data_IF_353287055090
#
_entry.id   IF_353287055090
#
_cell.length_a   1.000
_cell.length_b   1.000
_cell.length_c   1.000
_cell.angle_alpha   90.00
_cell.angle_beta   90.00
_cell.angle_gamma   90.00
#
_symmetry.space_group_name_H-M   'P 1'
#
loop_
_entity.id
_entity.type
_entity.pdbx_description
1 polymer ?
#
# COMPACT_ATOMS: atom_id res chain seq x y z
N UNK A 1 27.41 6.31 -7.06
CA UNK A 1 26.20 6.70 -6.24
C UNK A 1 25.77 8.06 -7.27
N UNK A 2 24.16 7.56 -7.75
CA UNK A 2 23.59 8.31 -8.43
C UNK A 2 23.08 9.38 -7.44
N UNK A 3 22.60 10.83 -7.93
CA UNK A 3 22.07 11.92 -6.59
C UNK A 3 20.26 11.86 -6.49
N UNK A 4 19.61 10.58 -6.89
CA UNK A 4 18.79 10.30 -6.41
C UNK A 4 18.96 9.34 -5.23
N UNK A 5 20.07 7.92 -5.52
CA UNK A 5 20.58 6.88 -4.13
C UNK A 5 20.81 7.89 -3.35
N UNK A 6 21.70 8.81 -3.63
CA UNK A 6 21.78 10.22 -2.13
C UNK A 6 20.74 10.90 -1.67
N UNK A 7 19.63 11.17 -2.09
CA UNK A 7 18.57 12.11 -1.85
C UNK A 7 17.69 10.71 -1.06
N UNK A 8 17.54 9.66 -1.12
CA UNK A 8 17.31 8.37 -0.95
C UNK A 8 17.57 7.96 0.98
N UNK A 9 19.18 8.09 0.47
CA UNK A 9 20.24 7.98 1.94
C UNK A 9 20.03 8.93 2.79
N UNK A 10 19.84 10.29 2.21
CA UNK A 10 19.28 11.16 2.87
C UNK A 10 17.93 11.20 4.02
N UNK A 11 16.76 10.95 3.20
CA UNK A 11 15.60 10.37 3.70
C UNK A 11 15.22 9.65 4.36
N UNK A 12 15.94 9.63 5.48
CA UNK A 12 15.85 8.55 6.17
C UNK A 12 14.04 7.94 6.16
N UNK A 13 14.05 7.23 5.63
CA UNK A 13 13.06 6.17 6.31
C UNK A 13 12.66 5.44 7.89
N UNK A 14 12.04 6.30 8.98
CA UNK A 14 12.57 6.01 10.05
C UNK A 14 12.04 4.83 10.14
N UNK A 15 10.66 4.41 9.50
CA UNK A 15 9.64 3.40 10.34
C UNK A 15 8.91 2.80 9.14
N UNK A 16 8.89 1.86 7.99
CA UNK A 16 7.66 1.12 7.65
C UNK A 16 7.00 0.59 8.38
N UNK A 17 5.76 0.40 7.97
CA UNK A 17 4.45 -0.26 8.89
C UNK A 17 3.59 -0.81 7.74
N UNK A 18 2.91 -1.87 8.10
CA UNK A 18 2.30 -2.79 6.92
C UNK A 18 1.27 -3.23 7.49
N UNK A 19 0.40 -3.51 6.96
CA UNK A 19 -0.87 -4.09 7.30
C UNK A 19 -1.57 -5.18 6.19
N UNK A 20 -1.76 -6.52 6.19
CA UNK A 20 -2.49 -7.06 5.33
C UNK A 20 -4.13 -7.01 5.26
N UNK A 21 -4.77 -6.27 4.17
CA UNK A 21 -6.05 -6.27 3.82
C UNK A 21 -6.83 -7.12 3.32
N UNK A 22 -7.70 -7.67 4.37
CA UNK A 22 -8.39 -8.93 2.90
C UNK A 22 -10.18 -8.49 3.15
N UNK A 23 -10.33 -7.69 2.53
CA UNK A 23 -11.71 -7.07 2.14
C UNK A 23 -12.42 -8.61 1.30
N UNK A 24 -13.78 -8.54 1.30
CA UNK A 24 -14.34 -9.72 0.39
C UNK A 24 -15.84 -9.06 0.06
N UNK A 25 -16.75 -8.84 -0.72
CA UNK A 25 -17.46 -8.42 -1.13
C UNK A 25 -17.91 -7.52 -1.69
N UNK A 26 -18.93 -6.77 -0.40
CA UNK A 26 -18.68 -4.85 -0.54
C UNK A 26 -18.46 -4.09 -0.12
N UNK A 27 -16.99 -3.58 -0.14
CA UNK A 27 -15.94 -3.17 1.22
C UNK A 27 -15.66 -2.05 0.68
N UNK A 28 -15.18 -0.75 1.85
CA UNK A 28 -14.40 0.29 1.56
C UNK A 28 -13.87 0.37 2.79
N UNK A 29 -12.44 1.26 2.93
CA UNK A 29 -11.80 1.51 3.79
C UNK A 29 -11.14 3.21 3.69
N UNK A 30 -11.06 3.94 4.49
CA UNK A 30 -10.04 5.30 4.55
C UNK A 30 -9.09 5.15 5.10
N UNK A 31 -8.14 6.20 4.61
CA UNK A 31 -6.95 6.87 5.05
C UNK A 31 -7.25 8.53 5.20
N UNK A 32 -6.60 8.28 6.57
CA UNK A 32 -7.16 10.07 6.97
C UNK A 32 -5.68 10.43 7.87
N UNK A 33 -4.39 10.12 6.98
CA UNK A 33 -3.57 10.74 7.88
C UNK A 33 -2.36 11.69 6.96
N UNK A 34 -1.80 12.50 7.54
CA UNK A 34 -1.18 13.50 6.45
C UNK A 34 0.51 13.40 7.36
N UNK A 35 1.53 13.40 6.09
CA UNK A 35 2.80 13.38 6.89
C UNK A 35 3.30 12.11 6.75
N UNK A 36 2.76 10.83 6.12
CA UNK A 36 2.88 9.65 6.02
C UNK A 36 3.35 9.19 4.64
N UNK A 37 4.30 9.01 3.91
CA UNK A 37 4.09 8.43 2.61
C UNK A 37 3.00 6.66 2.97
N UNK A 38 2.11 6.99 1.91
CA UNK A 38 1.64 5.41 1.58
C UNK A 38 1.57 4.66 0.63
N UNK A 39 1.49 3.45 0.33
CA UNK A 39 1.55 2.47 -0.72
C UNK A 39 0.85 1.34 -0.84
N UNK A 40 0.07 0.74 -1.52
CA UNK A 40 -0.72 -0.47 -1.85
C UNK A 40 -0.32 -1.11 -2.74
N UNK A 41 0.04 -2.32 -2.60
CA UNK A 41 0.43 -3.67 -3.32
C UNK A 41 -0.99 -4.40 -3.59
N UNK A 42 -1.48 -4.61 -4.55
CA UNK A 42 -2.37 -5.30 -5.16
C UNK A 42 -2.03 -6.84 -5.61
N UNK A 43 -2.14 -7.71 -4.47
CA UNK A 43 -1.74 -9.09 -4.90
C UNK A 43 -3.02 -9.98 -5.20
N UNK A 44 -4.39 -9.71 -4.59
CA UNK A 44 -5.46 -10.24 -5.54
C UNK A 44 -6.71 -9.52 -5.55
N UNK A 45 -7.23 -9.69 -6.58
CA UNK A 45 -8.33 -8.78 -7.28
C UNK A 45 -7.97 -7.28 -7.48
N UNK A 46 -9.01 -6.27 -7.27
CA UNK A 46 -8.84 -5.32 -7.82
C UNK A 46 -9.05 -4.28 -6.72
N UNK A 47 -9.23 -2.53 -6.53
CA UNK A 47 -9.41 -1.73 -5.76
C UNK A 47 -9.33 -0.17 -6.84
N UNK A 48 -10.08 0.56 -6.52
CA UNK A 48 -10.48 1.51 -6.46
C UNK A 48 -10.37 3.05 -5.70
N UNK A 49 -9.58 3.17 -5.81
CA UNK A 49 -8.76 4.68 -4.96
C UNK A 49 -9.51 6.13 -5.32
N UNK A 50 -10.06 6.45 -4.16
CA UNK A 50 -10.87 7.65 -4.62
C UNK A 50 -10.39 9.02 -3.90
N UNK A 51 -9.74 9.90 -4.62
CA UNK A 51 -9.34 11.04 -3.85
C UNK A 51 -10.08 12.34 -3.70
N UNK A 52 -11.19 12.45 -4.64
CA UNK A 52 -11.96 13.09 -4.43
C UNK A 52 -13.33 13.00 -5.18
N UNK A 53 -14.54 13.46 -5.32
CA UNK A 53 -15.37 13.55 -6.51
C UNK A 53 -15.16 13.18 -8.07
N UNK A 54 -14.17 13.61 -8.25
CA UNK A 54 -13.84 14.00 -9.81
C UNK A 54 -12.48 12.95 -9.87
N UNK A 55 -11.60 12.79 -8.56
CA UNK A 55 -10.21 11.73 -9.17
C UNK A 55 -10.52 10.50 -8.51
N UNK A 56 -10.51 9.54 -9.33
CA UNK A 56 -10.28 7.97 -8.87
C UNK A 56 -8.93 7.35 -9.57
N UNK A 57 -8.87 6.50 -9.07
CA UNK A 57 -7.70 5.57 -10.04
C UNK A 57 -8.25 4.15 -9.69
N UNK A 58 -8.27 3.49 -10.54
CA UNK A 58 -8.44 2.24 -10.62
C UNK A 58 -7.19 1.41 -10.74
N UNK A 59 -6.94 -0.03 -9.74
CA UNK A 59 -5.77 -0.73 -9.65
C UNK A 59 -6.23 -1.86 -9.52
N UNK A 60 -5.29 -2.85 -10.21
CA UNK A 60 -5.88 -4.36 -10.32
C UNK A 60 -4.67 -5.24 -9.59
N UNK A 61 -4.85 -6.55 -9.84
CA UNK A 61 -3.69 -7.36 -8.98
C UNK A 61 -2.71 -7.55 -9.58
N UNK A 62 -1.31 -7.36 -9.25
CA UNK A 62 -0.13 -7.00 -9.23
C UNK A 62 0.44 -5.51 -9.76
N UNK A 63 -0.28 -4.72 -9.61
CA UNK A 63 -0.07 -3.32 -9.38
C UNK A 63 0.55 -2.79 -7.99
N UNK A 64 1.24 -1.76 -7.75
CA UNK A 64 1.52 -0.69 -7.06
C UNK A 64 1.66 0.46 -7.30
N UNK A 65 0.98 0.80 -5.84
CA UNK A 65 -0.27 2.70 -6.18
C UNK A 65 1.10 2.89 -5.25
N UNK A 66 1.70 4.21 -4.81
CA UNK A 66 2.48 5.04 -4.04
C UNK A 66 1.80 6.14 -3.85
N UNK A 67 1.39 7.06 -2.68
CA UNK A 67 0.91 8.31 -2.15
C UNK A 67 1.84 9.19 -1.62
N UNK A 68 2.62 10.09 -2.34
CA UNK A 68 3.96 10.86 -1.72
C UNK A 68 3.50 11.73 -0.38
N UNK A 69 2.67 12.28 -0.19
CA UNK A 69 2.12 13.19 0.51
C UNK A 69 1.42 12.26 1.88
N UNK A 70 1.10 11.49 0.85
CA UNK A 70 -0.14 10.46 2.31
C UNK A 70 -1.56 11.16 2.21
N UNK A 71 -2.04 12.13 1.00
CA UNK A 71 -3.18 12.16 1.14
C UNK A 71 -3.94 11.84 1.20
N UNK A 72 -5.34 12.01 2.15
CA UNK A 72 -6.55 11.65 2.57
C UNK A 72 -7.29 11.04 0.97
N UNK A 73 -7.73 9.59 1.53
CA UNK A 73 -8.11 9.29 0.55
C UNK A 73 -9.13 7.83 0.87
N UNK A 74 -10.29 7.56 -0.04
CA UNK A 74 -10.97 6.02 0.42
C UNK A 74 -11.03 4.87 -0.83
N UNK A 75 -10.97 3.32 -0.37
CA UNK A 75 -10.64 2.57 -1.33
C UNK A 75 -11.45 1.69 -1.05
N UNK A 76 -12.03 1.24 -1.96
CA UNK A 76 -13.50 0.30 -2.36
C UNK A 76 -13.22 -0.47 -3.31
N UNK A 77 -13.81 -1.38 -3.48
CA UNK A 77 -14.40 -2.28 -4.93
C UNK A 77 -15.52 -1.45 -5.86
N UNK A 78 -15.46 -1.98 -7.08
CA UNK A 78 -15.94 -1.16 -8.16
C UNK A 78 -17.66 -0.99 -7.89
N UNK A 79 -18.07 -1.75 -6.63
CA UNK A 79 -19.18 -1.56 -6.76
C UNK A 79 -20.13 -0.21 -6.47
N UNK A 80 -20.05 0.87 -6.69
CA UNK A 80 -21.03 1.88 -6.65
C UNK A 80 -22.00 2.47 -5.97
N UNK A 81 -22.75 1.21 -5.94
CA UNK A 81 -24.03 0.90 -5.49
C UNK A 81 -24.56 1.20 -3.97
N UNK A 82 -23.19 0.78 -3.04
CA UNK A 82 -23.47 0.24 -1.13
C UNK A 82 -22.71 1.34 -0.64
N UNK A 83 -23.91 2.54 -0.28
CA UNK A 83 -22.70 2.91 1.33
C UNK A 83 -22.63 1.80 2.22
N UNK A 84 -21.55 1.06 1.85
CA UNK A 84 -20.45 0.66 3.41
C UNK A 84 -19.83 1.45 4.18
N UNK A 85 -19.93 1.06 5.06
CA UNK A 85 -18.88 2.02 6.17
C UNK A 85 -17.52 1.68 5.94
N UNK A 86 -16.87 3.02 5.60
CA UNK A 86 -14.91 3.02 5.71
C UNK A 86 -14.64 2.33 6.82
N UNK A 87 -14.09 0.96 6.81
CA UNK A 87 -12.99 0.76 7.81
C UNK A 87 -11.59 1.93 7.82
N UNK A 88 -11.65 2.48 9.08
CA UNK A 88 -10.42 3.54 8.58
C UNK A 88 -9.35 2.82 9.24
N UNK A 89 -8.80 2.61 8.14
CA UNK A 89 -6.92 1.68 8.26
C UNK A 89 -5.93 2.70 8.98
N UNK A 90 -5.92 3.86 8.87
CA UNK A 90 -5.43 4.50 9.81
C UNK A 90 -4.47 4.09 11.35
N UNK A 91 -6.02 4.16 11.86
CA UNK A 91 -6.26 3.20 13.24
C UNK A 91 -5.50 2.25 13.38
N UNK A 92 -5.79 1.31 12.31
CA UNK A 92 -5.42 -0.13 11.96
C UNK A 92 -3.76 -0.01 11.86
N UNK A 93 -3.23 0.77 11.40
CA UNK A 93 -1.28 0.93 11.55
C UNK A 93 -0.45 1.13 13.07
N UNK A 94 -1.38 1.81 13.78
CA UNK A 94 -1.34 2.31 15.26
C UNK A 94 -1.52 1.63 16.11
N UNK A 95 -2.24 0.24 15.87
CA UNK A 95 -2.85 -0.94 17.00
C UNK A 95 -1.45 -1.79 16.92
N UNK A 96 -1.03 -1.99 15.69
CA UNK A 96 0.69 -2.91 15.23
C UNK A 96 0.18 -4.29 14.93
N UNK A 97 -1.12 -4.56 14.28
CA UNK A 97 -1.59 -5.94 13.83
C UNK A 97 -0.74 -6.42 13.48
N UNK A 98 -0.28 -8.27 13.86
CA UNK A 98 0.68 -8.76 12.79
C UNK A 98 -0.92 -9.64 11.72
N UNK A 99 -2.02 -9.61 12.42
CA UNK A 99 -2.88 -10.62 11.44
C UNK A 99 -3.35 -9.69 10.60
N UNK A 100 -3.90 -10.58 9.32
CA UNK A 100 -4.63 -10.41 8.29
C UNK A 100 -5.86 -9.67 8.84
N UNK A 101 -6.47 -8.54 8.35
CA UNK A 101 -7.71 -7.91 8.57
C UNK A 101 -8.68 -8.15 7.86
N UNK A 102 -9.90 -9.04 8.19
CA UNK A 102 -10.84 -9.30 6.98
C UNK A 102 -12.08 -8.05 7.43
N UNK A 103 -12.44 -8.10 6.39
CA UNK A 103 -13.92 -7.26 6.37
C UNK A 103 -14.30 -7.21 5.44
N UNK A 104 -15.57 -6.58 5.33
CA UNK A 104 -16.84 -6.43 3.92
C UNK A 104 -17.94 -7.10 4.21
N UNK A 105 -18.39 -7.57 3.19
CA UNK A 105 -19.48 -8.90 3.42
C UNK A 105 -19.17 -9.74 3.08
N UNK A 106 -19.83 -10.51 4.05
CA UNK A 106 -19.97 -12.27 3.76
C UNK A 106 -19.89 -12.72 2.56
N UNK A 107 -20.28 -12.44 1.33
CA UNK A 107 -20.14 -12.98 -0.16
C UNK A 107 -19.56 -11.86 -1.21
N UNK A 108 -19.14 -12.71 -1.74
CA UNK A 108 -18.34 -11.86 -3.24
C UNK A 108 -16.92 -12.40 -3.03
N UNK A 109 -16.46 -12.02 -4.17
CA UNK A 109 -14.61 -12.47 -4.28
C UNK A 109 -13.75 -11.56 -3.43
N UNK A 110 -12.94 -12.36 -2.81
CA UNK A 110 -11.86 -11.68 -2.00
C UNK A 110 -10.64 -10.76 -2.31
N UNK A 111 -10.35 -9.92 -2.29
CA UNK A 111 -9.43 -9.00 -2.15
C UNK A 111 -7.81 -9.19 -1.15
N UNK A 112 -6.83 -8.94 -1.29
CA UNK A 112 -6.12 -9.31 -0.84
C UNK A 112 -4.90 -8.25 -1.40
N UNK A 113 -4.87 -6.95 -0.46
CA UNK A 113 -3.95 -5.73 -0.18
C UNK A 113 -3.08 -5.40 0.44
N UNK A 114 -1.80 -5.21 0.45
CA UNK A 114 -0.64 -4.80 1.49
C UNK A 114 -0.69 -3.16 1.36
N UNK A 115 -1.03 -2.91 2.24
CA UNK A 115 -0.94 -1.30 2.60
C UNK A 115 0.14 -1.44 3.22
N UNK A 116 1.41 -0.21 2.94
CA UNK A 116 2.88 0.25 3.83
C UNK A 116 2.84 1.42 3.76
N UNK A 117 2.48 2.16 5.21
CA UNK A 117 2.79 3.13 5.83
C UNK A 117 4.16 3.61 5.68
N UNK A 118 5.25 4.66 4.88
CA UNK A 118 6.36 5.03 5.87
C UNK A 118 6.21 6.67 6.64
N UNK A 119 6.98 6.70 7.11
CA UNK A 119 7.41 8.08 8.14
C UNK A 119 8.36 8.42 7.28
N UNK A 120 8.26 9.92 6.88
CA UNK A 120 9.28 10.50 5.99
C UNK A 120 8.96 11.29 7.03
N UNK A 121 11.27 12.03 7.41
CA UNK A 121 10.89 13.14 7.94
C UNK A 121 10.40 14.53 7.11
N UNK A 122 9.06 15.01 7.21
CA UNK A 122 8.75 16.16 6.35
C UNK A 122 9.09 17.47 5.58
N UNK A 123 10.30 17.81 6.87
CA UNK A 123 11.44 18.68 6.94
C UNK A 123 12.49 18.39 5.72
N UNK A 124 13.01 17.83 5.97
CA UNK A 124 13.99 17.09 4.52
C UNK A 124 13.24 16.38 3.32
N UNK A 125 12.68 15.83 3.43
CA UNK A 125 12.02 15.71 2.08
C UNK A 125 11.00 16.38 1.33
N UNK A 126 10.67 17.77 2.15
CA UNK A 126 9.48 18.67 1.83
C UNK A 126 10.09 18.89 -0.36
N UNK A 127 10.99 19.27 -0.62
CA UNK A 127 11.24 19.63 -1.32
C UNK A 127 11.50 18.27 -2.75
N UNK A 128 11.61 16.88 -2.52
CA UNK A 128 11.06 16.01 -2.98
C UNK A 128 10.12 15.87 -2.93
N UNK A 129 9.38 15.85 -2.22
CA UNK A 129 7.54 15.49 -2.29
C UNK A 129 7.16 16.70 -3.12
N UNK A 130 7.57 18.04 -3.04
CA UNK A 130 6.29 18.70 -3.89
C UNK A 130 7.03 18.87 -4.99
N UNK A 131 8.17 18.08 -5.95
CA UNK A 131 8.60 17.59 -6.67
C UNK A 131 7.80 16.37 -7.59
N UNK A 132 7.52 15.28 -6.26
CA UNK A 132 6.47 14.03 -6.98
C UNK A 132 4.99 14.20 -7.23
N UNK A 133 4.44 13.57 -8.01
CA UNK A 133 3.32 13.98 -7.91
C UNK A 133 2.37 13.31 -6.97
N UNK A 134 0.72 13.76 -7.41
CA UNK A 134 0.67 12.92 -6.33
C UNK A 134 -0.20 11.51 -6.42
N UNK A 135 0.07 10.85 -6.70
CA UNK A 135 0.37 9.59 -6.99
C UNK A 135 1.63 8.68 -8.22
N UNK A 136 1.55 7.74 -7.75
CA UNK A 136 2.66 6.94 -8.65
C UNK A 136 2.50 5.43 -9.20
N UNK A 137 1.40 5.04 -9.97
CA UNK A 137 0.60 4.14 -10.16
C UNK A 137 1.66 3.14 -11.13
N UNK A 138 2.28 1.86 -10.51
CA UNK A 138 3.17 1.22 -11.46
C UNK A 138 2.17 -0.16 -11.90
N UNK A 139 2.20 -0.24 -12.94
CA UNK A 139 1.45 -1.48 -13.41
C UNK A 139 2.30 -2.89 -13.61
N UNK A 140 1.76 -4.10 -13.36
CA UNK A 140 2.09 -5.25 -13.68
C UNK A 140 3.38 -5.39 -12.87
N UNK A 141 3.78 -4.93 -11.56
CA UNK A 141 4.67 -5.44 -11.25
C UNK A 141 5.17 -6.77 -10.78
N UNK A 142 4.10 -8.21 -11.06
CA UNK A 142 4.27 -9.37 -11.10
C UNK A 142 4.31 -9.72 -12.79
N UNK A 143 4.07 -8.99 -13.51
CA UNK A 143 4.15 -9.22 -15.09
C UNK A 143 5.64 -9.90 -15.43
N UNK A 144 5.84 -10.25 -17.10
CA UNK A 144 6.69 -11.26 -17.47
C UNK A 144 7.90 -10.43 -17.59
N UNK A 145 7.94 -9.12 -17.86
CA UNK A 145 9.19 -8.44 -17.58
C UNK A 145 9.55 -7.43 -16.55
N UNK A 146 9.14 -8.15 -15.36
CA UNK A 146 9.36 -7.79 -13.54
C UNK A 146 10.71 -8.18 -13.50
N UNK A 147 11.19 -7.68 -13.14
CA UNK A 147 12.75 -8.35 -12.53
C UNK A 147 12.23 -9.45 -11.85
N UNK A 148 12.81 -10.76 -11.66
CA UNK A 148 12.24 -11.99 -11.36
C UNK A 148 12.54 -12.26 -9.73
N UNK A 149 13.44 -11.36 -8.92
CA UNK A 149 13.26 -11.11 -7.31
C UNK A 149 12.35 -10.51 -7.06
N UNK A 150 11.80 -9.51 -7.83
CA UNK A 150 10.51 -8.59 -7.69
C UNK A 150 9.33 -9.59 -7.01
N UNK A 151 9.22 -10.36 -8.93
CA UNK A 151 8.13 -11.41 -8.66
C UNK A 151 8.32 -12.37 -7.50
N UNK A 152 9.35 -12.93 -7.21
CA UNK A 152 9.75 -13.67 -5.98
C UNK A 152 8.88 -13.23 -4.78
N UNK A 153 9.58 -11.79 -4.37
CA UNK A 153 9.26 -10.88 -3.00
C UNK A 153 7.73 -10.83 -2.63
N UNK A 154 6.93 -10.41 -3.80
CA UNK A 154 5.56 -10.03 -4.07
C UNK A 154 5.00 -11.72 -4.03
N UNK A 155 5.40 -12.61 -4.47
CA UNK A 155 4.59 -14.15 -4.31
C UNK A 155 4.73 -14.35 -2.48
N UNK A 156 6.35 -14.13 -2.12
CA UNK A 156 6.72 -14.24 -0.93
C UNK A 156 5.77 -13.46 0.32
N UNK A 157 5.05 -12.16 -0.37
CA UNK A 157 4.34 -11.50 0.24
C UNK A 157 2.90 -12.06 0.43
N UNK A 158 2.78 -12.34 -0.52
CA UNK A 158 0.92 -13.15 -0.63
C UNK A 158 0.68 -14.34 0.16
N UNK A 159 2.29 -15.19 0.34
CA UNK A 159 2.12 -16.04 1.37
C UNK A 159 1.97 -15.92 2.83
N UNK A 160 2.92 -14.50 3.09
CA UNK A 160 3.27 -14.85 4.13
C UNK A 160 2.06 -13.86 4.90
N UNK A 161 1.17 -13.56 4.30
CA UNK A 161 -0.74 -12.88 4.60
C UNK A 161 -1.09 -14.19 5.18
N UNK A 162 -0.65 -15.24 5.07
CA UNK A 162 -1.81 -16.67 5.87
C UNK A 162 -0.81 -17.13 6.59
N UNK A 163 0.03 -16.57 6.89
CA UNK A 163 0.92 -17.50 7.76
C UNK A 163 2.33 -16.08 8.74
N UNK A 164 1.71 -16.08 9.96
CA UNK A 164 2.92 -15.54 10.88
C UNK A 164 4.10 -16.30 11.84
N UNK A 165 4.99 -16.10 11.06
CA UNK A 165 6.49 -16.79 11.21
C UNK A 165 7.58 -15.93 11.51
N UNK A 166 7.85 -16.46 12.42
CA UNK A 166 9.17 -15.38 13.49
C UNK A 166 10.23 -14.86 12.13
N UNK A 167 10.29 -14.11 12.45
CA UNK A 167 10.95 -13.06 11.30
C UNK A 167 10.85 -12.50 10.14
N UNK A 168 9.26 -12.79 9.91
CA UNK A 168 8.40 -12.21 9.07
C UNK A 168 8.93 -10.81 8.62
N UNK A 169 8.35 -10.03 9.94
CA UNK A 169 8.69 -8.67 9.80
C UNK A 169 9.89 -7.87 9.34
N UNK A 170 11.06 -8.72 9.62
CA UNK A 170 12.60 -8.31 9.22
C UNK A 170 12.51 -8.69 7.49
N UNK A 171 12.26 -9.64 7.36
CA UNK A 171 11.81 -9.83 5.57
C UNK A 171 11.07 -8.97 4.80
N UNK A 172 9.70 -8.33 5.87
CA UNK A 172 8.79 -7.69 4.90
C UNK A 172 9.29 -6.23 4.95
N UNK A 173 10.23 -5.95 5.98
CA UNK A 173 10.89 -4.85 5.66
C UNK A 173 11.99 -4.56 4.92
N UNK A 174 12.59 -5.25 4.66
CA UNK A 174 13.36 -5.19 3.37
C UNK A 174 13.23 -5.19 2.22
N UNK A 175 12.08 -6.73 2.04
CA UNK A 175 11.14 -6.42 0.69
C UNK A 175 10.73 -4.90 0.53
N UNK A 176 9.65 -4.08 1.75
CA UNK A 176 9.60 -2.91 1.14
C UNK A 176 11.01 -2.04 0.50
N UNK A 177 11.56 -2.26 1.30
CA UNK A 177 12.91 -0.90 1.30
C UNK A 177 13.37 -1.05 -0.38
N UNK A 178 13.42 -2.77 -0.74
CA UNK A 178 13.69 -2.80 -1.58
C UNK A 178 12.73 -2.74 -3.20
N UNK A 179 11.20 -2.34 -2.56
CA UNK A 179 10.43 -1.76 -3.56
C UNK A 179 10.26 -0.36 -3.50
N UNK A 180 10.57 0.57 -2.43
CA UNK A 180 10.81 1.53 -2.95
C UNK A 180 12.76 2.45 -3.00
N UNK A 181 13.35 1.65 -3.46
CA UNK A 181 14.61 2.13 -4.58
C UNK A 181 14.27 1.92 -5.99
#
# INVERSE_FOLDING_TARGET
MDALSKIFDDIHLNKSEYIYLKPQGDWAYAYQEQGAMIGYVVLVGNLTIQFDSQNQLHVEAGDLVLIPSGQNHSCHNNNKNNLVEALNITALFDQKRQETIEFGSASGEPALILAIRCHIDTIMARPLLNALPNYIHIHHITGSNAPEWLQIGLHFLAVEAYQIRPGRDKILDHLVSILFI
#
